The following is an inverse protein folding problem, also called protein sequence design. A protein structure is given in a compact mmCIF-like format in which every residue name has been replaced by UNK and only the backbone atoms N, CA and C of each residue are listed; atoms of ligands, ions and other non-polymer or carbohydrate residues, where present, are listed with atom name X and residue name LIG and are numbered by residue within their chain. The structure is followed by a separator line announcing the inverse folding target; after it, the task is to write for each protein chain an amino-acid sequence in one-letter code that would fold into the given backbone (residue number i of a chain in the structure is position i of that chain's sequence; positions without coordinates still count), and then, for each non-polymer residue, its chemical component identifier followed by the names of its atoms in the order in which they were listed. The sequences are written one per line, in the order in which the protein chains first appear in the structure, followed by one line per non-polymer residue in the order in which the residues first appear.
data_IF_662899853940
#
_entry.id   IF_662899853940
#
_cell.length_a   1.000
_cell.length_b   1.000
_cell.length_c   1.000
_cell.angle_alpha   90.00
_cell.angle_beta   90.00
_cell.angle_gamma   90.00
#
_symmetry.space_group_name_H-M   'P 1'
#
loop_
_entity.id
_entity.type
_entity.pdbx_description
1 polymer ?
#
# COMPACT_ATOMS: atom_id res chain seq x y z
N UNK A 1 -10.37 16.32 3.09
CA UNK A 1 -8.87 16.11 2.52
C UNK A 1 -8.93 14.25 1.26
N UNK A 2 -8.24 13.98 0.31
CA UNK A 2 -8.79 12.99 -0.55
C UNK A 2 -7.99 11.88 0.61
N UNK A 3 -8.10 11.07 -0.33
CA UNK A 3 -7.78 9.42 0.74
C UNK A 3 -5.98 9.76 -0.25
N UNK A 4 -5.80 10.03 -1.50
CA UNK A 4 -4.23 10.12 -1.77
C UNK A 4 -3.54 11.20 -0.80
N UNK A 5 -4.07 12.26 -0.13
CA UNK A 5 -3.76 13.69 0.09
C UNK A 5 -3.59 12.64 1.69
N UNK A 6 -4.53 12.23 2.47
CA UNK A 6 -4.53 11.40 3.54
C UNK A 6 -3.30 10.34 3.73
N UNK A 7 -2.93 9.65 2.90
CA UNK A 7 -2.05 8.48 2.68
C UNK A 7 -0.48 9.33 2.52
N UNK A 8 -0.07 10.66 1.65
CA UNK A 8 0.30 11.26 1.15
C UNK A 8 1.41 12.02 2.87
N UNK A 9 0.28 12.47 3.75
CA UNK A 9 0.75 12.60 4.82
C UNK A 9 1.15 11.57 6.60
N UNK A 10 0.84 10.57 5.99
CA UNK A 10 0.99 8.96 6.78
C UNK A 10 2.45 8.84 6.35
N UNK A 11 2.33 8.97 4.98
CA UNK A 11 3.87 8.36 4.82
C UNK A 11 4.90 8.86 4.82
N UNK A 12 4.88 10.46 5.46
CA UNK A 12 5.74 11.48 5.49
C UNK A 12 6.57 11.20 7.20
N UNK A 13 5.04 10.97 7.52
CA UNK A 13 5.39 10.36 9.31
C UNK A 13 4.92 8.79 9.56
N UNK A 14 5.32 7.59 8.92
CA UNK A 14 4.84 6.57 9.71
C UNK A 14 5.12 6.24 11.05
N UNK A 15 6.44 6.27 11.32
CA UNK A 15 6.53 6.09 12.93
C UNK A 15 5.63 6.80 13.87
N UNK A 16 5.21 8.07 13.31
CA UNK A 16 3.94 8.98 14.33
C UNK A 16 2.74 8.21 14.52
N UNK A 17 2.45 7.65 13.74
CA UNK A 17 1.02 6.92 13.79
C UNK A 17 1.01 5.22 14.49
N UNK A 18 2.61 4.80 13.66
CA UNK A 18 2.24 3.38 14.17
C UNK A 18 3.64 3.07 15.12
N UNK A 19 4.34 4.10 15.56
CA UNK A 19 5.08 3.75 16.84
C UNK A 19 6.41 3.22 16.24
N UNK A 20 6.31 2.61 15.22
CA UNK A 20 7.75 2.19 14.68
C UNK A 20 7.74 2.45 12.87
N UNK A 21 8.88 2.78 12.18
CA UNK A 21 8.94 2.92 10.80
C UNK A 21 9.31 1.60 9.91
N UNK A 22 8.51 0.81 9.77
CA UNK A 22 8.67 -0.39 9.08
C UNK A 22 7.31 -1.10 8.27
N UNK A 23 7.90 -1.24 7.15
CA UNK A 23 6.55 -2.01 6.15
C UNK A 23 5.58 -2.84 6.65
N UNK A 24 6.10 -3.64 7.68
CA UNK A 24 4.93 -4.51 8.96
C UNK A 24 3.81 -3.30 9.15
N UNK A 25 4.29 -2.63 9.75
CA UNK A 25 3.31 -2.18 10.92
C UNK A 25 2.49 -0.82 9.70
N UNK A 26 3.50 -0.48 8.67
CA UNK A 26 2.48 0.54 7.86
C UNK A 26 1.84 -0.10 7.13
N UNK A 27 1.55 -1.68 6.98
CA UNK A 27 0.30 -2.58 5.97
C UNK A 27 -0.50 -3.04 7.17
N UNK A 28 -0.28 -2.95 8.33
CA UNK A 28 -1.13 -3.09 9.30
C UNK A 28 -1.79 -2.14 9.76
N UNK A 29 -1.54 -1.15 9.64
CA UNK A 29 -2.30 0.16 9.58
C UNK A 29 -3.18 0.52 8.28
N UNK A 30 -2.80 -0.08 7.55
CA UNK A 30 -3.16 0.44 6.34
C UNK A 30 -4.45 -0.16 6.08
N UNK A 31 -4.07 -1.95 7.18
CA UNK A 31 -5.43 -2.84 7.19
C UNK A 31 -6.46 -2.53 7.55
N UNK A 32 -6.23 -1.65 8.60
CA UNK A 32 -7.02 -1.15 9.63
C UNK A 32 -7.81 -0.20 9.33
N UNK A 33 -7.25 0.85 8.22
CA UNK A 33 -7.85 1.70 7.65
C UNK A 33 -9.20 1.33 6.71
N UNK A 34 -8.41 -0.07 5.58
CA UNK A 34 -9.40 -0.39 4.99
C UNK A 34 -10.58 -1.33 5.63
N UNK A 35 -10.34 -1.79 6.82
CA UNK A 35 -11.86 -2.17 7.61
C UNK A 35 -12.91 -0.80 7.98
N UNK A 36 -12.02 -0.29 8.43
CA UNK A 36 -12.69 0.62 9.18
C UNK A 36 -13.75 1.68 7.82
N UNK A 37 -12.77 1.89 6.79
CA UNK A 37 -13.80 2.17 5.53
C UNK A 37 -14.91 1.40 5.00
N UNK A 38 -14.48 0.27 4.89
CA UNK A 38 -15.60 -0.87 4.70
C UNK A 38 -16.51 -0.92 5.44
N UNK A 39 -16.66 -0.76 7.12
CA UNK A 39 -17.48 -0.24 8.02
C UNK A 39 -18.09 0.55 8.05
N UNK A 40 -17.98 1.88 7.22
CA UNK A 40 -18.71 3.09 7.49
C UNK A 40 -19.08 3.29 5.55
N UNK A 41 -19.12 2.22 4.55
CA UNK A 41 -19.42 2.49 3.51
C UNK A 41 -18.73 3.58 2.56
N UNK A 42 -17.30 3.53 2.75
CA UNK A 42 -16.46 4.30 2.45
C UNK A 42 -15.42 3.00 1.59
N UNK A 43 -15.09 3.43 -0.04
CA UNK A 43 -14.12 2.74 -0.84
C UNK A 43 -12.85 2.28 0.07
N UNK A 44 -12.42 2.81 0.61
CA UNK A 44 -10.77 2.45 1.11
C UNK A 44 -10.05 2.45 0.40
N UNK A 45 -9.42 0.68 0.37
CA UNK A 45 -8.48 0.01 -0.37
C UNK A 45 -9.02 -1.02 -1.78
N UNK A 46 -10.20 -0.83 -1.67
CA UNK A 46 -10.88 -1.95 -3.10
C UNK A 46 -10.47 -1.56 -4.46
N UNK A 47 -10.17 -2.62 -4.77
CA UNK A 47 -9.71 -2.76 -5.84
C UNK A 47 -8.16 -2.50 -6.08
N UNK A 48 -7.36 -2.25 -4.80
CA UNK A 48 -5.86 -2.29 -4.48
C UNK A 48 -4.92 -3.44 -5.03
N UNK A 49 -5.86 -4.16 -4.35
CA UNK A 49 -4.86 -5.73 -4.96
C UNK A 49 -4.76 -6.30 -6.80
N UNK A 50 -6.22 -5.96 -6.76
CA UNK A 50 -6.47 -6.03 -8.22
C UNK A 50 -5.85 -5.15 -9.16
N UNK A 51 -5.68 -4.42 -9.13
CA UNK A 51 -4.60 -3.10 -9.59
C UNK A 51 -3.43 -3.44 -9.62
N UNK A 52 -2.50 -4.01 -8.48
CA UNK A 52 -1.13 -4.26 -8.45
C UNK A 52 -0.65 -5.33 -9.03
N UNK A 53 -1.87 -6.67 -9.48
CA UNK A 53 -2.22 -7.58 -10.72
C UNK A 53 -2.41 -7.78 -11.98
N UNK A 54 -2.85 -6.13 -12.15
CA UNK A 54 -3.37 -5.71 -12.85
C UNK A 54 -2.10 -5.12 -14.00
N UNK A 55 -1.01 -4.58 -13.44
CA UNK A 55 -0.01 -3.20 -13.63
C UNK A 55 1.31 -3.98 -13.45
N UNK A 56 1.51 -5.27 -12.51
CA UNK A 56 2.83 -6.10 -12.46
C UNK A 56 2.59 -7.25 -12.37
N UNK A 57 3.34 -7.82 -12.78
CA UNK A 57 3.77 -9.76 -12.53
C UNK A 57 4.24 -9.79 -11.11
N UNK A 58 2.86 -10.09 -10.67
CA UNK A 58 2.68 -10.48 -9.50
C UNK A 58 2.09 -11.69 -8.97
N UNK A 59 2.04 -12.41 -8.32
CA UNK A 59 1.62 -13.82 -7.45
C UNK A 59 -0.23 -13.77 -7.19
N UNK A 60 -1.27 -14.09 -7.66
CA UNK A 60 -2.57 -14.06 -7.30
C UNK A 60 -2.85 -14.92 -6.29
N UNK A 61 -1.90 -15.94 -5.61
CA UNK A 61 -2.20 -16.22 -4.53
C UNK A 61 -1.67 -15.62 -3.30
N UNK A 62 -1.58 -14.59 -3.94
CA UNK A 62 -0.81 -13.48 -2.62
C UNK A 62 -1.72 -12.68 -2.23
N UNK A 63 -1.88 -11.95 -0.91
CA UNK A 63 -2.53 -10.50 -0.32
C UNK A 63 -0.95 -9.64 -1.01
N UNK A 64 -2.10 -8.68 -0.96
CA UNK A 64 -1.19 -6.92 -1.57
C UNK A 64 -0.06 -6.54 -1.04
N UNK A 65 -0.02 -6.90 0.22
CA UNK A 65 1.41 -6.87 0.93
C UNK A 65 2.80 -7.49 0.46
N UNK A 66 2.01 -8.61 0.27
CA UNK A 66 3.16 -9.93 -0.42
C UNK A 66 3.42 -9.52 -2.17
N UNK A 67 2.26 -8.98 -2.53
CA UNK A 67 2.75 -8.40 -3.62
C UNK A 67 3.38 -7.34 -4.23
N UNK A 68 3.55 -6.33 -3.01
CA UNK A 68 4.03 -5.12 -3.22
C UNK A 68 5.67 -5.52 -2.12
N UNK A 69 5.77 -6.75 -1.69
CA UNK A 69 7.08 -6.96 -1.56
C UNK A 69 7.89 -7.54 -2.80
N UNK A 70 7.18 -8.50 -3.82
CA UNK A 70 7.47 -8.64 -4.84
C UNK A 70 7.97 -7.68 -5.80
N UNK A 71 7.22 -7.28 -5.55
CA UNK A 71 7.19 -5.15 -7.18
C UNK A 71 8.89 -5.17 -5.60
N UNK A 72 9.16 -4.87 -4.60
CA UNK A 72 10.07 -3.92 -4.08
C UNK A 72 11.28 -4.77 -4.65
N UNK A 73 11.16 -6.28 -4.13
CA UNK A 73 12.55 -6.98 -4.13
C UNK A 73 12.21 -8.34 -5.28
N UNK A 74 12.62 -8.40 -6.55
CA UNK A 74 12.37 -8.99 -7.05
C UNK A 74 13.10 -10.41 -7.05
N UNK A 75 12.42 -11.70 -6.85
CA UNK A 75 13.14 -13.13 -6.41
C UNK A 75 12.99 -13.24 -4.36
N UNK A 76 11.88 -12.07 -3.98
CA UNK A 76 12.11 -12.46 -3.07
C UNK A 76 10.79 -13.85 -2.93
N UNK A 77 10.86 -14.74 -1.59
CA UNK A 77 10.67 -16.06 -1.49
C UNK A 77 9.74 -16.48 -0.26
N UNK A 78 9.71 -14.95 0.54
CA UNK A 78 8.59 -14.94 1.46
C UNK A 78 9.67 -14.66 2.59
N UNK A 79 10.63 -14.23 2.67
CA UNK A 79 11.50 -13.67 4.20
C UNK A 79 10.73 -12.95 4.73
N UNK A 80 10.77 -12.51 6.05
CA UNK A 80 10.00 -11.77 7.15
C UNK A 80 10.84 -10.71 7.19
N UNK A 81 11.96 -11.01 7.56
CA UNK A 81 13.20 -10.41 8.32
C UNK A 81 13.88 -9.42 7.32
N UNK A 82 14.25 -7.97 7.51
CA UNK A 82 14.82 -7.19 6.36
C UNK A 82 15.11 -6.39 6.90
N UNK A 83 16.88 -5.82 6.26
CA UNK A 83 17.62 -4.59 6.63
C UNK A 83 17.37 -3.47 7.05
N UNK A 84 17.67 -2.72 7.16
CA UNK A 84 16.82 -1.20 7.45
C UNK A 84 16.74 -0.43 6.09
N UNK A 85 17.76 -0.80 5.24
CA UNK A 85 17.63 -0.52 3.61
C UNK A 85 16.32 -0.80 3.09
N UNK A 86 16.14 -2.33 3.02
CA UNK A 86 14.90 -3.40 2.32
C UNK A 86 13.51 -2.86 2.89
N UNK A 87 13.72 -2.40 4.07
CA UNK A 87 12.54 -1.70 5.36
C UNK A 87 12.08 -0.22 4.88
N UNK A 88 13.13 0.42 4.00
CA UNK A 88 13.02 1.98 3.52
C UNK A 88 12.55 1.90 2.18
N UNK A 89 13.23 0.70 1.66
CA UNK A 89 12.88 0.35 -0.16
C UNK A 89 11.38 0.40 -0.17
N UNK A 90 10.83 -0.92 0.76
CA UNK A 90 9.74 -2.29 0.77
C UNK A 90 8.63 -0.31 1.04
N UNK A 91 8.77 0.50 2.34
CA UNK A 91 7.64 1.78 2.53
C UNK A 91 7.78 2.16 1.17
N UNK A 92 9.25 2.80 0.95
CA UNK A 92 8.81 4.09 -0.69
C UNK A 92 8.13 3.26 -2.01
N UNK A 93 8.29 1.77 -2.19
CA UNK A 93 7.49 1.37 -3.20
C UNK A 93 6.17 1.17 -2.93
N UNK A 94 5.86 0.74 -1.37
CA UNK A 94 4.53 1.04 -1.16
C UNK A 94 3.30 2.16 -1.05
N UNK A 95 4.00 3.24 -1.23
CA UNK A 95 3.72 4.59 -0.93
C UNK A 95 3.29 5.48 -2.07
N UNK A 96 4.69 4.67 -3.32
CA UNK A 96 4.62 5.18 -4.56
C UNK A 96 3.75 4.76 -5.49
N UNK A 97 3.48 3.51 -5.63
CA UNK A 97 2.53 2.43 -5.85
C UNK A 97 1.20 2.86 -5.62
N UNK A 98 0.73 3.12 -4.32
CA UNK A 98 -0.62 3.69 -3.72
C UNK A 98 -0.79 4.81 -3.83
N UNK A 99 0.10 5.71 -4.45
CA UNK A 99 -0.41 6.88 -4.83
C UNK A 99 -0.68 6.80 -6.20
N UNK A 100 0.08 6.36 -7.00
CA UNK A 100 -0.06 5.59 -8.47
C UNK A 100 -1.81 5.04 -8.69
N UNK A 101 -1.68 4.65 -7.89
CA UNK A 101 -3.50 3.54 -7.57
C UNK A 101 -4.88 5.01 -7.76
N UNK A 102 -4.43 5.32 -6.16
CA UNK A 102 -5.19 6.68 -5.66
C UNK A 102 -5.36 7.63 -7.11
N UNK A 103 -4.49 8.21 -7.82
CA UNK A 103 -4.22 9.08 -8.39
C UNK A 103 -5.14 8.23 -10.20
N UNK A 104 -5.14 7.46 -10.42
CA UNK A 104 -5.97 7.02 -11.14
C UNK A 104 -7.18 6.72 -11.07
N UNK A 105 -7.39 6.44 -9.73
CA UNK A 105 -9.33 6.44 -9.16
C UNK A 105 -9.39 7.59 -9.65
N UNK A 106 -9.05 8.87 -8.82
CA UNK A 106 -9.26 10.12 -8.84
C UNK A 106 -9.47 10.68 -10.16
N UNK A 107 -8.53 9.92 -11.22
CA UNK A 107 -8.72 10.46 -12.59
C UNK A 107 -9.81 9.56 -13.54
N UNK A 108 -10.15 8.82 -13.07
CA UNK A 108 -11.43 7.57 -13.55
C UNK A 108 -12.86 8.54 -12.98
N UNK A 109 -12.83 8.94 -11.80
CA UNK A 109 -14.01 9.26 -11.05
C UNK A 109 -14.22 10.70 -11.42
N UNK A 110 -13.49 11.36 -12.09
CA UNK A 110 -13.31 12.68 -12.71
C UNK A 110 -14.21 12.70 -14.30
N UNK A 111 -14.15 11.43 -14.67
CA UNK A 111 -14.83 11.20 -15.85
C UNK A 111 -15.87 11.08 -16.07
N UNK A 112 -16.70 11.66 -17.20
CA UNK A 112 -18.17 12.13 -17.38
C UNK A 112 -19.19 10.62 -17.61
#
# INVERSE_FOLDING_TARGET
MSEREYFAQFAKRVGMFVGRTSFRAATDFMMGYDQAARRYGEPGLTGWREWLMANYEVGANLVWAGQVMQIAKPGWQGEQDFTYEEEERLLKVLFELLDEFLAERERLAAQP
#
